data_IF_413382285518
#
_entry.id   IF_413382285518
#
_cell.length_a   1.000
_cell.length_b   1.000
_cell.length_c   1.000
_cell.angle_alpha   90.00
_cell.angle_beta   90.00
_cell.angle_gamma   90.00
#
_symmetry.space_group_name_H-M   'P 1'
#
loop_
_entity.id
_entity.type
_entity.pdbx_description
1 polymer ?
#
# COMPACT_ATOMS: atom_id res chain seq x y z
N UNK A 1 -15.62 7.33 64.65
CA UNK A 1 -15.13 7.49 63.26
C UNK A 1 -16.12 9.14 62.68
N UNK A 2 -15.44 10.06 62.43
CA UNK A 2 -16.05 11.24 62.33
C UNK A 2 -16.23 11.43 60.50
N UNK A 3 -17.70 12.14 60.58
CA UNK A 3 -18.21 12.16 59.08
C UNK A 3 -17.28 12.58 57.99
N UNK A 4 -16.12 13.45 58.04
CA UNK A 4 -14.87 13.74 57.44
C UNK A 4 -14.32 12.51 56.76
N UNK A 5 -14.13 11.45 57.59
CA UNK A 5 -13.11 10.50 57.51
C UNK A 5 -14.25 9.35 56.73
N UNK A 6 -15.18 9.48 57.05
CA UNK A 6 -16.00 8.67 56.01
C UNK A 6 -16.11 8.74 54.30
N UNK A 7 -16.04 10.06 54.74
CA UNK A 7 -16.23 11.43 52.71
C UNK A 7 -14.89 10.96 52.33
N UNK A 8 -13.97 11.45 53.23
CA UNK A 8 -12.44 11.28 52.34
C UNK A 8 -12.18 9.40 52.21
N UNK A 9 -12.64 8.11 52.66
CA UNK A 9 -12.31 7.27 52.14
C UNK A 9 -13.36 7.03 50.89
N UNK A 10 -14.58 7.42 51.32
CA UNK A 10 -15.60 7.11 49.83
C UNK A 10 -15.07 7.46 48.26
N UNK A 11 -14.35 8.77 48.81
CA UNK A 11 -13.54 9.68 47.51
C UNK A 11 -12.47 9.39 47.00
N UNK A 12 -11.89 8.23 47.73
CA UNK A 12 -10.63 7.46 47.59
C UNK A 12 -11.22 6.09 46.71
N UNK A 13 -11.85 5.86 47.07
CA UNK A 13 -12.40 4.55 46.43
C UNK A 13 -13.10 4.90 45.27
N UNK A 14 -13.73 5.73 44.81
CA UNK A 14 -14.83 6.22 43.39
C UNK A 14 -13.32 6.41 42.46
N UNK A 15 -11.36 7.30 43.18
CA UNK A 15 -10.82 7.29 42.70
C UNK A 15 -10.20 6.11 41.85
N UNK A 16 -9.80 5.02 43.31
CA UNK A 16 -9.17 4.07 42.36
C UNK A 16 -10.12 3.07 41.20
N UNK A 17 -11.25 3.11 41.76
CA UNK A 17 -12.31 2.39 40.89
C UNK A 17 -12.70 3.10 39.20
N UNK A 18 -12.50 4.52 39.08
CA UNK A 18 -12.68 5.44 38.01
C UNK A 18 -10.97 5.17 37.45
N UNK A 19 -9.84 5.23 38.00
CA UNK A 19 -8.76 5.06 36.95
C UNK A 19 -8.53 3.55 37.26
N UNK A 20 -8.93 2.90 38.00
CA UNK A 20 -8.73 1.37 36.91
C UNK A 20 -9.76 0.57 36.18
N UNK A 21 -11.02 1.34 35.77
CA UNK A 21 -12.30 1.30 34.79
C UNK A 21 -11.21 2.17 33.52
N UNK A 22 -10.66 3.07 33.83
CA UNK A 22 -9.93 3.27 32.87
C UNK A 22 -8.44 2.55 32.39
N UNK A 23 -7.80 2.29 33.13
CA UNK A 23 -6.78 0.96 32.59
C UNK A 23 -7.40 -0.26 32.09
N UNK A 24 -8.14 -0.36 31.94
CA UNK A 24 -8.97 -1.63 31.49
C UNK A 24 -9.36 -1.66 29.85
N UNK A 25 -9.97 -0.21 30.10
CA UNK A 25 -10.44 0.05 28.73
C UNK A 25 -8.99 0.37 27.57
N UNK A 26 -7.54 -0.08 27.99
CA UNK A 26 -7.03 0.60 27.27
C UNK A 26 -6.49 -0.13 25.84
N UNK A 27 -6.89 -1.07 25.90
CA UNK A 27 -6.32 -2.37 24.74
C UNK A 27 -7.97 -3.11 23.69
N UNK A 28 -8.43 -1.73 23.24
CA UNK A 28 -9.47 -1.92 22.37
C UNK A 28 -9.20 -2.06 20.80
N UNK A 29 -7.87 -1.61 20.27
CA UNK A 29 -8.14 -1.69 18.44
C UNK A 29 -6.29 -2.03 18.36
N UNK A 30 -5.73 -2.99 18.88
CA UNK A 30 -4.78 -2.85 18.64
C UNK A 30 -4.92 -3.60 16.88
N UNK A 31 -5.40 -4.15 16.38
CA UNK A 31 -5.39 -4.80 15.07
C UNK A 31 -6.47 -4.44 14.06
N UNK A 32 -6.11 -4.34 12.71
CA UNK A 32 -6.80 -3.80 12.07
C UNK A 32 -6.81 -5.70 10.99
N UNK A 33 -8.15 -5.54 10.38
CA UNK A 33 -8.01 -6.97 8.83
C UNK A 33 -7.87 -6.02 7.51
N UNK A 34 -6.93 -6.74 6.84
CA UNK A 34 -7.24 -6.04 5.55
C UNK A 34 -8.35 -6.18 4.81
N UNK A 35 -8.92 -5.70 3.47
CA UNK A 35 -9.96 -6.62 2.49
C UNK A 35 -9.61 -8.28 2.15
N UNK A 36 -8.22 -8.40 2.44
CA UNK A 36 -8.23 -9.90 2.17
C UNK A 36 -8.15 -11.03 3.12
N UNK A 37 -8.87 -10.26 4.65
CA UNK A 37 -8.85 -11.53 5.76
C UNK A 37 -7.81 -10.77 6.43
N UNK A 38 -6.15 -10.39 6.53
CA UNK A 38 -4.83 -10.37 6.59
C UNK A 38 -5.27 -9.30 8.51
N UNK A 39 -4.86 -10.17 9.01
CA UNK A 39 -4.61 -8.88 10.80
C UNK A 39 -2.91 -8.37 10.35
N UNK A 40 -3.36 -7.03 10.87
CA UNK A 40 -1.80 -6.66 10.88
C UNK A 40 -2.21 -5.61 12.22
N UNK A 41 -0.83 -5.46 12.69
CA UNK A 41 -1.42 -4.69 14.25
C UNK A 41 -0.66 -3.12 13.89
N UNK A 42 -1.73 -2.50 14.44
CA UNK A 42 -1.46 -1.34 14.99
C UNK A 42 0.00 -1.18 15.56
N UNK A 43 0.72 0.16 15.01
CA UNK A 43 1.83 0.81 15.52
C UNK A 43 2.90 -0.16 15.43
N UNK A 44 3.37 -0.99 14.68
CA UNK A 44 4.47 -2.14 14.90
C UNK A 44 5.08 -1.95 13.22
N UNK A 45 5.57 -0.76 12.92
CA UNK A 45 6.18 -0.80 11.44
C UNK A 45 7.18 -1.51 11.02
N UNK A 46 7.36 -3.10 12.08
CA UNK A 46 8.66 -3.78 11.41
C UNK A 46 7.87 -5.07 11.00
N UNK A 47 6.91 -5.38 11.38
CA UNK A 47 6.18 -6.32 10.33
C UNK A 47 5.65 -5.99 9.46
N UNK A 48 6.20 -5.49 8.39
CA UNK A 48 5.93 -5.41 6.72
C UNK A 48 4.87 -6.90 6.26
N UNK A 49 3.86 -7.14 5.78
CA UNK A 49 3.95 -8.54 5.30
C UNK A 49 4.52 -8.73 3.99
N UNK A 50 5.18 -9.83 3.64
CA UNK A 50 5.76 -9.91 2.44
C UNK A 50 5.39 -9.35 1.33
N UNK A 51 4.08 -9.76 1.03
CA UNK A 51 3.27 -9.07 -0.37
C UNK A 51 3.87 -8.04 -0.80
N UNK A 52 3.91 -6.90 0.54
CA UNK A 52 3.91 -5.39 0.34
C UNK A 52 5.79 -5.36 -0.32
N UNK A 53 6.48 -5.82 0.22
CA UNK A 53 8.24 -5.93 -0.15
C UNK A 53 7.95 -6.33 -1.63
N UNK A 54 7.40 -7.44 -1.77
CA UNK A 54 7.47 -8.12 -3.18
C UNK A 54 6.91 -6.87 -4.26
N UNK A 55 5.73 -6.09 -3.81
CA UNK A 55 5.00 -4.96 -4.60
C UNK A 55 5.66 -3.85 -4.85
N UNK A 56 6.72 -3.66 -3.38
CA UNK A 56 7.44 -2.58 -4.00
C UNK A 56 9.41 -2.69 -4.38
N UNK A 57 9.50 -3.90 -4.56
CA UNK A 57 10.69 -4.53 -5.45
C UNK A 57 10.11 -4.25 -6.77
N UNK A 58 8.85 -4.43 -7.46
CA UNK A 58 7.94 -4.62 -8.62
C UNK A 58 8.53 -3.46 -9.17
N UNK A 59 7.47 -2.14 -8.38
CA UNK A 59 7.71 -0.81 -8.38
C UNK A 59 9.37 0.01 -8.61
N UNK A 60 9.95 -0.73 -7.76
CA UNK A 60 11.35 0.06 -7.69
C UNK A 60 12.16 -0.27 -8.91
N UNK A 61 11.44 -1.77 -9.47
CA UNK A 61 12.53 -2.20 -10.62
C UNK A 61 11.48 -1.79 -12.06
N UNK A 62 10.33 -1.16 -12.05
CA UNK A 62 9.74 -0.49 -13.19
C UNK A 62 10.26 1.12 -13.02
N UNK A 63 10.28 1.81 -12.24
CA UNK A 63 10.92 2.99 -12.17
C UNK A 63 12.62 3.15 -12.60
N UNK A 64 13.30 2.26 -11.95
CA UNK A 64 14.83 1.84 -12.66
C UNK A 64 14.52 1.58 -14.65
N UNK A 65 13.82 1.09 -15.26
CA UNK A 65 13.57 0.73 -16.63
C UNK A 65 13.06 2.44 -17.07
N UNK A 66 12.27 3.09 -16.39
CA UNK A 66 11.61 4.49 -16.48
C UNK A 66 13.11 5.48 -16.67
N UNK A 67 13.76 5.15 -15.47
CA UNK A 67 15.02 6.16 -15.41
C UNK A 67 16.00 6.02 -16.42
N UNK A 68 16.03 4.56 -16.78
CA UNK A 68 17.47 4.35 -17.81
C UNK A 68 16.90 4.76 -19.23
N UNK A 69 15.49 4.87 -19.60
CA UNK A 69 14.91 5.50 -20.42
C UNK A 69 14.97 6.89 -20.66
N UNK A 70 14.90 7.47 -19.77
CA UNK A 70 15.21 8.88 -19.63
C UNK A 70 16.66 9.39 -19.95
N UNK A 71 17.41 8.55 -19.17
CA UNK A 71 19.30 9.28 -19.46
C UNK A 71 19.45 8.18 -20.11
N UNK A 72 19.37 7.89 -21.09
CA UNK A 72 19.25 7.48 -22.39
C UNK A 72 18.94 8.26 -24.04
N UNK A 73 17.78 9.79 -23.22
CA UNK A 73 17.10 10.14 -23.92
C UNK A 73 16.58 9.97 -24.77
N UNK A 74 15.63 9.26 -24.59
CA UNK A 74 14.27 8.64 -25.55
C UNK A 74 12.97 9.58 -24.72
N UNK A 75 12.50 9.45 -26.31
CA UNK A 75 11.34 10.31 -26.20
C UNK A 75 9.98 9.43 -24.94
N UNK A 76 9.76 9.57 -24.26
CA UNK A 76 8.57 8.94 -23.70
C UNK A 76 6.80 9.01 -23.85
N UNK A 77 6.86 8.39 -24.45
CA UNK A 77 5.22 8.51 -25.68
C UNK A 77 4.44 6.84 -25.02
N UNK A 78 3.44 6.80 -25.46
CA UNK A 78 2.97 5.37 -24.77
C UNK A 78 3.50 3.97 -25.51
N UNK A 79 3.99 3.04 -24.87
CA UNK A 79 4.97 2.23 -25.43
C UNK A 79 5.66 1.23 -23.99
N UNK A 80 5.92 0.26 -24.80
CA UNK A 80 6.22 -1.07 -23.66
C UNK A 80 7.62 -0.79 -23.24
N UNK A 81 8.13 -0.58 -21.94
CA UNK A 81 9.24 -0.47 -21.47
C UNK A 81 9.91 -1.38 -21.18
N UNK A 82 9.40 -2.98 -20.75
CA UNK A 82 10.37 -4.02 -20.51
C UNK A 82 9.35 -4.81 -19.74
N UNK A 83 9.51 -5.76 -19.56
CA UNK A 83 8.99 -6.91 -18.53
C UNK A 83 9.97 -7.23 -17.37
N UNK A 84 8.89 -7.47 -16.23
CA UNK A 84 9.33 -7.92 -15.02
C UNK A 84 8.52 -9.01 -13.82
N UNK A 85 9.57 -10.16 -14.09
CA UNK A 85 8.65 -11.18 -13.77
C UNK A 85 7.19 -11.61 -14.73
N UNK A 86 5.85 -11.53 -13.88
CA UNK A 86 5.10 -11.77 -14.90
C UNK A 86 4.43 -10.07 -15.21
N UNK A 87 4.90 -9.80 -15.40
CA UNK A 87 4.30 -7.98 -15.27
C UNK A 87 4.94 -7.41 -16.81
N UNK A 88 4.65 -6.91 -17.48
CA UNK A 88 4.46 -5.64 -18.76
C UNK A 88 4.67 -4.35 -17.87
N UNK A 89 5.96 -3.55 -18.17
CA UNK A 89 5.48 -2.35 -17.52
C UNK A 89 5.21 -1.50 -18.76
N UNK A 90 4.55 -0.71 -18.78
CA UNK A 90 3.70 0.03 -20.02
C UNK A 90 3.59 1.63 -19.63
N UNK A 91 3.76 2.27 -20.84
CA UNK A 91 3.36 3.63 -20.80
C UNK A 91 2.05 4.28 -21.34
N UNK A 92 1.29 4.57 -20.57
CA UNK A 92 -0.58 4.86 -20.88
C UNK A 92 -0.40 6.32 -21.01
N UNK A 93 -1.67 6.81 -21.68
CA UNK A 93 -2.72 8.26 -21.44
C UNK A 93 -2.95 8.51 -19.88
N UNK A 94 -2.77 9.92 -19.44
CA UNK A 94 -3.66 10.20 -18.09
C UNK A 94 -4.14 11.14 -18.53
N UNK A 95 -5.46 11.18 -18.51
CA UNK A 95 -6.47 10.30 -18.33
C UNK A 95 -6.53 9.00 -19.59
N UNK A 96 -6.64 7.91 -19.22
CA UNK A 96 -6.67 6.91 -20.28
C UNK A 96 -7.80 6.87 -21.54
N UNK A 97 -7.04 6.66 -22.60
CA UNK A 97 -8.05 6.75 -23.34
C UNK A 97 -8.40 5.29 -23.74
N UNK A 98 -9.22 4.65 -24.79
CA UNK A 98 -9.67 3.73 -25.00
C UNK A 98 -8.62 3.05 -26.26
N UNK A 99 -7.60 4.10 -26.60
CA UNK A 99 -6.65 3.55 -27.56
C UNK A 99 -5.64 3.42 -26.79
N UNK A 100 -5.54 2.35 -25.17
CA UNK A 100 -4.82 2.31 -24.12
C UNK A 100 -4.98 0.87 -23.84
N UNK A 101 -6.54 0.61 -24.53
CA UNK A 101 -7.00 -0.93 -24.17
C UNK A 101 -7.00 -1.89 -25.44
N UNK A 102 -6.60 -1.37 -26.36
CA UNK A 102 -6.25 -1.93 -27.86
C UNK A 102 -5.28 -3.04 -27.59
N UNK A 103 -5.78 -4.11 -28.05
CA UNK A 103 -4.37 -5.32 -27.70
C UNK A 103 -3.24 -5.05 -28.41
N UNK A 104 -3.77 -4.03 -29.75
CA UNK A 104 -2.40 -4.23 -30.58
C UNK A 104 -1.39 -2.80 -30.12
N UNK A 105 -1.74 -1.79 -29.12
CA UNK A 105 -1.26 -1.26 -28.48
C UNK A 105 -0.20 -2.12 -27.08
N UNK A 106 -0.87 -3.26 -26.80
CA UNK A 106 -0.10 -3.65 -25.41
C UNK A 106 1.47 -4.33 -25.74
N UNK A 107 2.34 -4.37 -25.00
CA UNK A 107 3.60 -5.28 -24.78
C UNK A 107 3.72 -6.32 -25.40
N UNK A 108 4.35 -6.89 -26.31
CA UNK A 108 4.42 -7.61 -26.98
C UNK A 108 4.32 -9.33 -25.98
N UNK A 109 5.05 -9.04 -25.22
CA UNK A 109 5.28 -10.12 -24.08
C UNK A 109 3.84 -10.36 -23.35
N UNK A 110 3.01 -9.27 -23.35
CA UNK A 110 1.52 -9.61 -22.86
C UNK A 110 0.74 -9.85 -23.88
N UNK A 111 1.25 -9.61 -25.37
CA UNK A 111 -0.05 -9.98 -26.46
C UNK A 111 0.74 -11.53 -26.85
N UNK A 112 1.66 -11.91 -26.58
CA UNK A 112 1.79 -13.60 -26.74
C UNK A 112 1.79 -14.36 -25.50
N UNK A 113 0.96 -13.36 -24.52
CA UNK A 113 0.89 -14.73 -23.17
C UNK A 113 2.14 -14.67 -22.35
N UNK A 114 3.44 -13.93 -22.70
CA UNK A 114 4.68 -14.37 -21.45
C UNK A 114 4.20 -13.95 -20.07
N UNK A 115 3.42 -12.92 -19.92
CA UNK A 115 3.07 -11.71 -18.55
C UNK A 115 1.33 -12.02 -18.87
N UNK A 116 1.06 -11.75 -17.43
CA UNK A 116 -0.70 -11.59 -17.18
C UNK A 116 -0.66 -10.47 -16.99
N UNK A 117 0.33 -9.73 -16.05
CA UNK A 117 -0.11 -8.39 -15.37
C UNK A 117 0.41 -7.10 -16.19
N UNK A 118 0.19 -5.88 -16.00
CA UNK A 118 0.68 -4.68 -15.98
C UNK A 118 1.23 -4.13 -14.52
N UNK A 119 2.04 -3.17 -14.73
CA UNK A 119 2.48 -2.04 -14.54
C UNK A 119 2.49 -0.71 -15.29
N UNK A 120 1.67 0.00 -15.02
CA UNK A 120 1.00 1.18 -15.87
C UNK A 120 1.67 2.46 -15.57
N UNK A 121 2.29 2.85 -16.23
CA UNK A 121 3.21 4.41 -15.72
C UNK A 121 2.62 5.84 -16.78
N UNK A 122 2.38 6.87 -16.39
CA UNK A 122 2.33 7.80 -16.93
C UNK A 122 3.38 8.37 -17.45
N UNK A 123 3.70 9.22 -18.81
CA UNK A 123 5.03 9.90 -19.37
C UNK A 123 5.80 10.81 -18.25
N UNK A 124 5.44 10.89 -17.36
CA UNK A 124 6.17 11.32 -16.20
C UNK A 124 7.16 10.21 -15.11
N UNK A 125 6.32 9.30 -15.09
CA UNK A 125 6.95 7.79 -14.54
C UNK A 125 6.19 8.15 -13.09
N UNK A 126 5.15 8.54 -13.23
CA UNK A 126 4.45 8.15 -11.96
C UNK A 126 3.28 6.90 -12.43
N UNK A 127 3.28 5.73 -11.16
CA UNK A 127 2.57 4.51 -11.47
C UNK A 127 1.33 4.92 -11.75
N UNK A 128 0.31 4.49 -12.62
CA UNK A 128 -1.31 4.60 -12.47
C UNK A 128 -2.07 3.31 -12.18
N UNK A 129 -1.30 2.33 -12.32
CA UNK A 129 -2.10 1.04 -11.82
C UNK A 129 -0.90 -0.14 -11.93
N UNK A 130 -1.43 -0.93 -11.50
CA UNK A 130 -0.89 -2.37 -11.04
C UNK A 130 -1.78 -3.54 -11.31
N UNK A 131 -2.15 -4.32 -12.07
CA UNK A 131 -3.24 -5.14 -12.47
C UNK A 131 -2.72 -6.08 -13.08
#
# INVERSE_FOLDING_TARGET
>A
MDDWTIVGIILIVLVVTAGGLMILRWDEDGWIQDSRGVWIKHGQPSKIPEYVLEQRELIDSALRLYSDLILAGTEINSQCLGVIGDYAVDIVHVPRSEGDDLVENQCSAFRNGEVSHFIEMDKKGNIVRVV
#
